data_IF_127324694888
#
_entry.id   IF_127324694888
#
_cell.length_a   1.000
_cell.length_b   1.000
_cell.length_c   1.000
_cell.angle_alpha   90.00
_cell.angle_beta   90.00
_cell.angle_gamma   90.00
#
_symmetry.space_group_name_H-M   'P 1'
#
loop_
_entity.id
_entity.type
_entity.pdbx_description
1 polymer ?
#
# COMPACT_ATOMS: atom_id res chain seq x y z
N UNK A 1 -11.13 -21.14 11.78
CA UNK A 1 -11.61 -20.04 12.50
C UNK A 1 -12.34 -18.98 11.78
N UNK A 2 -13.80 -18.55 12.17
CA UNK A 2 -13.56 -17.58 11.21
C UNK A 2 -14.13 -15.98 11.51
N UNK A 3 -15.02 -15.17 11.12
CA UNK A 3 -14.70 -13.64 11.28
C UNK A 3 -15.67 -13.96 12.92
N UNK A 4 -15.04 -13.13 14.13
CA UNK A 4 -15.23 -12.88 14.97
C UNK A 4 -16.27 -11.30 15.57
N UNK A 5 -15.23 -10.53 14.61
CA UNK A 5 -16.35 -9.01 14.58
C UNK A 5 -17.81 -9.13 13.75
N UNK A 6 -18.51 -8.83 14.42
CA UNK A 6 -20.12 -7.99 13.85
C UNK A 6 -19.88 -6.93 13.32
N UNK A 7 -20.49 -6.30 12.49
CA UNK A 7 -20.48 -4.88 11.99
C UNK A 7 -21.94 -4.36 12.00
N UNK A 8 -22.37 -3.27 12.33
CA UNK A 8 -23.09 -2.60 12.63
C UNK A 8 -24.03 -1.64 11.08
N UNK A 9 -22.67 -1.55 10.94
CA UNK A 9 -22.83 -0.85 9.14
C UNK A 9 -22.01 -1.19 8.48
N UNK A 10 -21.73 -0.52 7.31
CA UNK A 10 -21.08 -0.65 5.89
C UNK A 10 -19.66 -0.01 6.34
N UNK A 11 -20.39 1.74 6.68
CA UNK A 11 -18.66 3.05 7.32
C UNK A 11 -18.14 2.10 8.49
N UNK A 12 -18.30 1.55 9.59
CA UNK A 12 -17.59 0.43 10.57
C UNK A 12 -16.85 -0.87 9.28
N UNK A 13 -17.57 -1.43 8.68
CA UNK A 13 -16.93 -1.99 7.91
C UNK A 13 -15.63 -1.66 6.95
N UNK A 14 -15.94 -0.53 6.77
CA UNK A 14 -14.70 0.12 5.80
C UNK A 14 -13.90 0.75 6.48
N UNK A 15 -14.61 0.97 7.75
CA UNK A 15 -13.25 2.01 8.08
C UNK A 15 -11.88 0.57 8.80
N UNK A 16 -12.50 -0.38 9.38
CA UNK A 16 -11.47 -1.61 9.44
C UNK A 16 -10.73 -1.94 8.20
N UNK A 17 -11.36 -2.06 7.18
CA UNK A 17 -10.96 -2.01 5.97
C UNK A 17 -10.05 -1.81 5.41
N UNK A 18 -10.09 -0.42 5.32
CA UNK A 18 -8.80 0.89 5.27
C UNK A 18 -8.04 0.56 5.96
N UNK A 19 -7.70 0.22 7.53
CA UNK A 19 -7.23 0.31 8.34
C UNK A 19 -6.07 -0.91 8.49
N UNK A 20 -6.69 -1.39 7.93
CA UNK A 20 -6.01 -2.93 7.89
C UNK A 20 -5.17 -2.68 6.38
N UNK A 21 -5.90 -2.29 5.23
CA UNK A 21 -4.88 -2.08 4.20
C UNK A 21 -3.45 -1.11 4.56
N UNK A 22 -3.98 -0.09 5.42
CA UNK A 22 -3.00 1.12 5.80
C UNK A 22 -1.75 0.31 6.66
N UNK A 23 -2.22 -0.65 7.35
CA UNK A 23 -1.16 -1.41 8.28
C UNK A 23 0.11 -2.50 6.97
N UNK A 24 -1.03 -3.11 6.53
CA UNK A 24 -0.48 -4.55 5.54
C UNK A 24 0.42 -3.78 4.58
N UNK A 25 0.04 -2.50 4.00
CA UNK A 25 0.71 -2.05 2.61
C UNK A 25 1.76 -1.37 3.22
N UNK A 26 1.82 -0.07 4.03
CA UNK A 26 2.80 0.29 4.61
C UNK A 26 3.35 0.37 5.67
N UNK A 27 2.86 -0.65 7.05
CA UNK A 27 3.62 -0.63 8.40
C UNK A 27 4.56 -1.99 8.48
N UNK A 28 4.11 -3.28 8.00
CA UNK A 28 4.61 -4.67 7.79
C UNK A 28 5.68 -4.50 6.69
N UNK A 29 6.85 -4.62 7.15
CA UNK A 29 7.93 -5.15 6.39
C UNK A 29 7.97 -6.68 6.33
N UNK A 30 7.83 -6.98 4.79
CA UNK A 30 7.90 -8.65 4.57
C UNK A 30 9.67 -9.14 4.32
N UNK A 31 9.95 -10.23 5.11
CA UNK A 31 11.28 -10.72 4.86
C UNK A 31 10.88 -12.18 3.86
N UNK A 32 10.13 -11.93 3.40
CA UNK A 32 9.29 -13.04 2.43
C UNK A 32 10.00 -12.86 1.03
N UNK A 33 9.59 -13.97 -0.13
CA UNK A 33 10.59 -14.10 -1.09
C UNK A 33 10.75 -12.71 -2.18
N UNK A 34 11.55 -12.03 -2.45
CA UNK A 34 12.00 -10.75 -2.92
C UNK A 34 11.15 -9.73 -2.44
N UNK A 35 10.99 -10.11 -1.15
CA UNK A 35 10.81 -8.53 -0.49
C UNK A 35 11.39 -7.54 0.19
N UNK A 36 12.35 -8.50 0.36
CA UNK A 36 13.96 -7.82 1.32
C UNK A 36 13.67 -7.11 2.19
N UNK A 37 12.89 -7.21 3.51
CA UNK A 37 12.27 -6.21 4.13
C UNK A 37 11.57 -5.08 3.99
N UNK A 38 11.47 -4.87 2.66
CA UNK A 38 10.50 -3.59 2.42
C UNK A 38 9.14 -4.12 2.44
N UNK A 39 7.95 -3.06 2.44
CA UNK A 39 6.96 -3.60 2.95
C UNK A 39 5.90 -3.70 1.03
N UNK A 40 5.07 -4.32 1.33
CA UNK A 40 4.29 -4.46 -0.60
C UNK A 40 4.07 -3.46 -1.01
N UNK A 41 3.43 -2.26 -0.48
CA UNK A 41 3.21 -0.52 -1.33
C UNK A 41 4.86 -0.46 -2.12
N UNK A 42 6.31 -0.05 -0.93
CA UNK A 42 7.53 0.18 -1.73
C UNK A 42 7.62 -1.23 -2.48
N UNK A 43 7.82 -2.63 -2.69
CA UNK A 43 7.57 -3.51 -3.55
C UNK A 43 7.23 -3.17 -4.95
N UNK A 44 5.69 -2.75 -4.56
CA UNK A 44 4.69 -2.45 -6.35
C UNK A 44 5.33 -1.45 -6.72
N UNK A 45 5.89 -0.07 -6.20
CA UNK A 45 6.01 0.93 -6.70
C UNK A 45 7.30 0.64 -7.69
N UNK A 46 8.65 -0.01 -7.02
CA UNK A 46 9.24 -0.10 -7.29
C UNK A 46 8.68 -0.93 -8.81
N UNK A 47 8.33 -2.38 -8.88
CA UNK A 47 8.13 -2.75 -9.70
C UNK A 47 6.92 -2.46 -11.14
N UNK A 48 6.66 -1.29 -10.95
CA UNK A 48 6.12 -0.47 -11.75
C UNK A 48 7.13 -0.06 -12.67
N UNK A 49 7.05 -0.03 -13.78
CA UNK A 49 7.38 0.45 -15.41
C UNK A 49 7.71 2.02 -15.35
N UNK A 50 8.73 2.67 -15.61
CA UNK A 50 8.99 3.91 -15.38
C UNK A 50 8.90 4.32 -16.92
N UNK A 51 7.56 5.49 -16.38
CA UNK A 51 7.38 6.33 -17.71
C UNK A 51 8.25 7.59 -17.52
N UNK A 52 8.72 7.43 -18.62
CA UNK A 52 9.88 8.80 -18.57
C UNK A 52 9.34 10.03 -18.49
N UNK A 53 8.06 10.09 -18.95
CA UNK A 53 7.54 11.39 -19.03
C UNK A 53 6.71 11.63 -17.71
N UNK A 54 6.70 11.43 -16.62
CA UNK A 54 5.89 11.56 -15.47
C UNK A 54 7.32 12.23 -14.56
N UNK A 55 8.74 12.07 -14.81
CA UNK A 55 9.81 12.86 -14.20
C UNK A 55 9.89 13.99 -14.77
N UNK A 56 9.76 14.66 -15.80
CA UNK A 56 10.09 15.77 -16.95
C UNK A 56 8.82 16.75 -16.19
N UNK A 57 7.60 16.16 -15.73
CA UNK A 57 6.59 17.33 -15.16
C UNK A 57 7.13 17.96 -13.86
N UNK A 58 7.44 16.73 -12.87
CA UNK A 58 8.27 17.42 -11.77
C UNK A 58 9.40 17.93 -11.62
N UNK A 59 10.09 17.95 -12.80
CA UNK A 59 11.42 18.46 -12.66
C UNK A 59 11.02 19.58 -13.17
N UNK A 60 10.44 20.43 -13.87
CA UNK A 60 9.59 21.67 -14.32
C UNK A 60 8.80 22.36 -13.60
N UNK A 61 8.17 21.45 -12.20
CA UNK A 61 7.42 22.48 -10.85
C UNK A 61 8.79 22.90 -9.88
N UNK A 62 9.80 22.35 -9.99
CA UNK A 62 10.92 22.31 -9.31
C UNK A 62 12.25 23.29 -9.47
N UNK A 63 12.02 24.13 -10.79
CA UNK A 63 12.39 24.44 -11.31
C UNK A 63 12.44 26.79 -11.83
#
# INVERSE_FOLDING_TARGET
MGRTKWYESIDEMQADLDEYFRLYNYERPHQGRNMNGRTPYTAFIEGLPKNDESDNENLNLAA
#
